data_IF_205720494485
#
_entry.id   IF_205720494485
#
_cell.length_a   1.000
_cell.length_b   1.000
_cell.length_c   1.000
_cell.angle_alpha   90.00
_cell.angle_beta   90.00
_cell.angle_gamma   90.00
#
_symmetry.space_group_name_H-M   'P 1'
#
loop_
_entity.id
_entity.type
_entity.pdbx_description
1 polymer ?
#
# COMPACT_ATOMS: atom_id res chain seq x y z
N UNK A 1 -2.34 14.34 -6.62
CA UNK A 1 -2.57 15.53 -6.78
C UNK A 1 -2.08 16.10 -7.79
N UNK A 2 -2.93 17.18 -8.53
CA UNK A 2 -2.77 17.59 -10.06
C UNK A 2 -1.73 17.82 -10.19
N UNK A 3 -0.84 17.33 -11.57
CA UNK A 3 0.34 18.14 -11.95
C UNK A 3 1.66 17.73 -10.74
N UNK A 4 1.11 16.69 -10.15
CA UNK A 4 2.19 16.43 -8.51
C UNK A 4 2.30 17.29 -7.50
N UNK A 5 1.70 18.60 -8.27
CA UNK A 5 1.98 19.72 -6.77
C UNK A 5 1.77 19.15 -5.91
N UNK A 6 1.99 19.60 -4.64
CA UNK A 6 1.56 18.81 -3.38
C UNK A 6 2.21 20.01 -2.23
N UNK A 7 1.51 20.17 -0.91
CA UNK A 7 1.86 20.90 -0.23
C UNK A 7 1.44 20.75 1.14
N UNK A 8 2.05 20.81 2.48
CA UNK A 8 1.43 20.60 3.89
C UNK A 8 -0.33 21.61 4.42
N UNK A 9 -0.04 22.75 3.24
CA UNK A 9 -1.58 23.85 3.34
C UNK A 9 -2.28 22.49 2.13
N UNK A 10 -2.22 22.69 1.00
CA UNK A 10 -2.97 21.56 -0.08
C UNK A 10 -3.09 20.33 0.59
N UNK A 11 -2.49 19.80 1.74
CA UNK A 11 -2.90 18.46 2.24
C UNK A 11 -4.39 18.92 3.25
N UNK A 12 -3.85 19.99 4.34
CA UNK A 12 -4.92 20.39 5.15
C UNK A 12 -6.00 20.87 4.60
N UNK A 13 -6.01 21.02 3.44
CA UNK A 13 -7.50 21.53 2.63
C UNK A 13 -8.20 20.21 2.01
N UNK A 14 -7.36 19.51 1.85
CA UNK A 14 -8.01 18.28 1.26
C UNK A 14 -9.27 17.44 2.27
N UNK A 15 -7.70 17.42 3.63
CA UNK A 15 -8.60 16.88 4.43
C UNK A 15 -9.59 17.64 5.16
N UNK A 16 -9.42 18.97 5.10
CA UNK A 16 -10.97 19.44 5.12
C UNK A 16 -12.56 19.25 3.94
N UNK A 17 -11.84 18.95 3.28
CA UNK A 17 -12.86 18.58 2.09
C UNK A 17 -13.47 17.01 2.00
N UNK A 18 -12.67 16.40 3.25
CA UNK A 18 -12.94 15.34 3.48
C UNK A 18 -12.41 14.00 2.61
N UNK A 19 -11.25 14.29 1.65
CA UNK A 19 -10.14 13.61 1.31
C UNK A 19 -9.39 12.98 2.50
N UNK A 20 -9.42 11.55 2.42
CA UNK A 20 -9.01 10.58 2.85
C UNK A 20 -7.61 10.04 2.48
N UNK A 21 -7.39 9.99 1.45
CA UNK A 21 -5.74 9.91 0.60
C UNK A 21 -5.45 10.63 -0.51
N UNK A 22 -4.61 11.09 -0.64
CA UNK A 22 -4.20 11.81 -1.87
C UNK A 22 -2.75 11.27 -2.02
N UNK A 23 -2.35 10.73 -3.30
CA UNK A 23 -0.91 10.28 -4.05
C UNK A 23 -0.11 11.54 -4.13
N UNK A 24 0.87 11.43 -4.06
CA UNK A 24 2.14 12.55 -3.98
C UNK A 24 3.11 11.96 -5.47
N UNK A 25 4.12 12.32 -5.99
CA UNK A 25 5.13 11.79 -7.33
C UNK A 25 6.17 11.50 -7.00
N UNK A 26 6.42 11.85 -5.51
CA UNK A 26 8.25 11.67 -4.65
C UNK A 26 7.95 10.09 -4.78
N UNK A 27 9.28 9.11 -5.04
CA UNK A 27 9.26 8.14 -5.20
C UNK A 27 9.66 7.77 -3.75
N UNK A 28 9.73 6.21 -3.07
CA UNK A 28 10.38 6.21 -2.12
C UNK A 28 11.51 5.03 -2.21
N UNK A 29 11.39 4.11 -3.17
CA UNK A 29 11.94 2.71 -3.34
C UNK A 29 11.72 2.31 -1.80
N UNK A 30 10.78 2.24 -1.48
CA UNK A 30 10.38 1.39 -0.09
C UNK A 30 9.22 0.56 0.17
N UNK A 31 9.34 0.01 1.21
CA UNK A 31 7.73 -1.12 0.66
C UNK A 31 7.32 -0.39 2.33
N UNK A 32 7.41 -0.15 2.71
CA UNK A 32 6.88 0.21 4.14
C UNK A 32 5.10 1.24 3.89
N UNK A 33 4.44 0.74 4.70
CA UNK A 33 3.43 1.52 4.45
C UNK A 33 3.10 3.07 4.56
N UNK A 34 2.44 3.94 4.27
CA UNK A 34 2.36 4.94 4.60
C UNK A 34 1.94 5.60 5.74
N UNK A 35 2.88 6.45 6.07
CA UNK A 35 2.12 6.82 7.58
C UNK A 35 1.55 7.96 7.27
N UNK A 36 1.28 8.86 6.61
CA UNK A 36 0.47 9.81 6.41
C UNK A 36 -0.14 9.31 4.69
N UNK A 37 -2.06 9.24 4.78
CA UNK A 37 -2.44 9.25 3.29
C UNK A 37 -1.89 10.02 2.91
N UNK A 38 -2.61 11.53 3.51
CA UNK A 38 -2.95 12.59 2.06
C UNK A 38 -1.22 13.00 1.73
N UNK A 39 -0.06 12.69 1.93
CA UNK A 39 0.90 12.65 1.87
C UNK A 39 1.66 11.04 1.11
N UNK A 40 0.85 10.15 0.50
CA UNK A 40 1.02 8.84 0.44
C UNK A 40 1.89 9.27 -1.12
N UNK A 41 2.93 8.32 -0.78
CA UNK A 41 4.41 8.41 -1.71
C UNK A 41 4.40 7.24 -1.85
N UNK A 42 4.20 6.98 -3.73
CA UNK A 42 4.84 5.71 -4.37
C UNK A 42 6.05 4.76 -4.31
N UNK A 43 6.02 3.81 -4.50
CA UNK A 43 7.06 3.21 -4.59
C UNK A 43 8.09 3.42 -5.67
N UNK A 44 7.77 3.47 -7.10
CA UNK A 44 8.14 3.84 -8.06
C UNK A 44 7.24 4.33 -8.93
N UNK A 45 7.54 4.93 -10.03
CA UNK A 45 6.71 5.57 -11.72
C UNK A 45 7.15 4.04 -11.99
N UNK A 46 6.32 3.46 -13.56
CA UNK A 46 6.55 3.00 -14.21
C UNK A 46 7.73 2.61 -15.18
N UNK A 47 8.10 4.04 -15.58
CA UNK A 47 8.87 4.36 -15.96
C UNK A 47 11.06 4.47 -15.50
N UNK A 48 10.48 3.91 -13.79
CA UNK A 48 11.76 4.34 -13.38
C UNK A 48 12.83 2.58 -13.46
N UNK A 49 13.85 2.98 -13.98
CA UNK A 49 15.11 2.11 -14.35
C UNK A 49 14.98 0.66 -12.97
N UNK A 50 14.71 1.36 -11.16
CA UNK A 50 14.13 0.43 -10.53
C UNK A 50 13.21 -0.13 -10.51
N UNK A 51 12.10 0.07 -11.27
CA UNK A 51 11.03 -0.95 -10.70
C UNK A 51 11.32 -2.65 -10.95
N UNK A 52 11.91 -2.97 -11.81
CA UNK A 52 11.98 -4.68 -11.98
C UNK A 52 13.16 -5.27 -10.61
N UNK A 53 14.09 -4.46 -10.49
CA UNK A 53 15.46 -4.53 -9.34
C UNK A 53 14.09 -4.56 -8.17
N UNK A 54 13.32 -3.19 -7.84
CA UNK A 54 12.06 -3.60 -6.46
C UNK A 54 11.11 -4.31 -6.23
N UNK A 55 10.69 -4.87 -7.84
CA UNK A 55 10.24 -6.22 -8.08
C UNK A 55 10.57 -7.33 -7.78
N UNK A 56 11.86 -7.26 -7.75
CA UNK A 56 12.42 -9.07 -7.31
C UNK A 56 12.59 -9.01 -5.83
N UNK A 57 13.08 -7.93 -5.44
CA UNK A 57 13.28 -7.42 -3.90
C UNK A 57 11.67 -7.38 -3.12
N UNK A 58 10.68 -7.10 -3.68
CA UNK A 58 9.56 -7.16 -3.14
C UNK A 58 8.97 -9.07 -3.02
N UNK A 59 9.44 -9.47 -3.95
CA UNK A 59 8.97 -11.01 -4.25
C UNK A 59 9.80 -11.85 -3.82
N UNK A 60 11.58 -11.58 -3.48
CA UNK A 60 12.36 -12.13 -2.53
C UNK A 60 11.44 -12.29 -1.22
N UNK A 61 10.76 -11.53 -0.39
CA UNK A 61 10.14 -11.19 0.37
C UNK A 61 8.98 -12.23 0.87
N UNK A 62 8.22 -12.56 0.34
CA UNK A 62 7.33 -13.60 0.25
C UNK A 62 8.06 -14.68 0.47
N UNK A 63 8.86 -15.48 0.39
CA UNK A 63 9.35 -16.59 0.73
C UNK A 63 10.23 -17.06 2.07
N UNK A 64 10.57 -15.44 2.60
CA UNK A 64 10.72 -15.53 3.81
C UNK A 64 9.70 -15.71 5.36
N UNK A 65 9.94 -16.55 6.07
CA UNK A 65 9.17 -17.32 7.23
C UNK A 65 9.04 -16.06 8.04
N UNK A 66 9.87 -15.08 8.20
CA UNK A 66 10.07 -14.04 8.80
C UNK A 66 9.47 -12.33 8.87
N UNK A 67 7.81 -12.27 8.73
CA UNK A 67 7.26 -10.96 8.35
C UNK A 67 6.90 -10.52 9.84
N UNK A 68 7.30 -9.15 10.33
CA UNK A 68 7.04 -8.53 10.88
C UNK A 68 6.01 -7.57 11.14
N UNK A 69 6.08 -6.86 9.38
CA UNK A 69 5.60 -6.09 8.95
C UNK A 69 4.76 -6.36 7.34
N UNK A 70 3.19 -5.71 7.50
CA UNK A 70 3.34 -5.51 5.77
C UNK A 70 3.93 -4.84 4.51
N UNK A 71 4.24 -5.62 3.84
CA UNK A 71 4.98 -4.79 2.47
C UNK A 71 4.04 -4.20 2.02
N UNK A 72 3.94 -3.02 1.20
CA UNK A 72 3.30 -2.13 -0.01
C UNK A 72 4.31 -2.13 -1.50
N UNK A 73 3.82 -3.00 -2.33
CA UNK A 73 4.60 -2.22 -3.42
C UNK A 73 3.63 -1.22 -4.36
N UNK A 74 3.78 -0.23 -4.34
CA UNK A 74 2.85 0.72 -4.80
C UNK A 74 3.51 1.81 -5.96
N UNK A 75 3.09 0.98 -7.46
CA UNK A 75 3.46 1.76 -9.13
C UNK A 75 2.31 2.65 -9.86
N UNK A 76 3.11 3.39 -10.20
CA UNK A 76 2.06 4.44 -10.23
C UNK A 76 2.22 4.42 -11.81
N UNK A 77 1.46 5.30 -12.70
CA UNK A 77 2.20 6.04 -14.10
C UNK A 77 0.81 6.47 -14.49
N UNK A 78 0.95 7.16 -15.79
CA UNK A 78 -0.68 7.34 -17.00
C UNK A 78 -0.62 6.11 -18.07
N UNK A 79 -1.61 5.94 -18.59
CA UNK A 79 -2.06 4.78 -19.42
C UNK A 79 -1.24 5.44 -20.73
N UNK A 80 -1.01 6.37 -20.98
CA UNK A 80 -1.10 6.91 -22.43
C UNK A 80 0.70 7.10 -22.59
N UNK A 81 1.47 7.02 -21.71
CA UNK A 81 2.30 6.77 -21.67
C UNK A 81 3.33 5.52 -21.69
N UNK A 82 2.95 4.59 -22.21
CA UNK A 82 2.70 3.39 -22.60
C UNK A 82 2.45 3.43 -23.84
N UNK A 83 1.80 4.00 -24.50
CA UNK A 83 1.92 4.00 -26.18
C UNK A 83 2.91 5.20 -26.32
N UNK A 84 3.46 6.22 -25.97
CA UNK A 84 4.17 7.23 -25.63
C UNK A 84 6.10 6.87 -25.69
N UNK A 85 5.75 6.21 -24.59
CA UNK A 85 7.65 5.32 -24.25
C UNK A 85 7.22 4.14 -24.87
N UNK A 86 6.69 3.52 -25.57
CA UNK A 86 6.56 1.75 -26.61
C UNK A 86 6.91 1.10 -25.18
N UNK A 87 6.10 1.10 -23.61
CA UNK A 87 6.58 0.22 -22.54
C UNK A 87 5.79 -0.63 -22.52
N UNK A 88 4.66 -0.78 -23.72
CA UNK A 88 3.66 -2.01 -23.40
C UNK A 88 3.83 -2.97 -22.34
N UNK A 89 5.37 -3.67 -22.93
CA UNK A 89 5.92 -5.17 -23.10
C UNK A 89 6.50 -4.80 -21.74
N UNK A 90 7.16 -4.36 -21.15
CA UNK A 90 7.38 -3.85 -19.39
C UNK A 90 6.57 -3.93 -18.87
N UNK A 91 5.04 -3.23 -18.81
CA UNK A 91 3.93 -3.53 -18.19
C UNK A 91 3.06 -4.52 -17.70
N UNK A 92 2.93 -5.20 -19.17
CA UNK A 92 2.98 -6.45 -19.20
C UNK A 92 3.49 -7.61 -18.31
N UNK A 93 5.00 -7.09 -18.81
CA UNK A 93 5.98 -8.37 -18.10
C UNK A 93 5.60 -7.78 -16.72
N UNK A 94 5.40 -6.96 -16.25
CA UNK A 94 5.82 -6.93 -14.85
C UNK A 94 3.98 -7.28 -14.02
N UNK A 95 3.30 -7.04 -14.59
CA UNK A 95 1.73 -7.68 -13.85
C UNK A 95 1.58 -9.04 -14.40
N UNK A 96 2.11 -9.57 -15.31
CA UNK A 96 2.15 -11.12 -15.37
C UNK A 96 3.30 -11.51 -14.60
N UNK A 97 4.24 -10.92 -13.71
CA UNK A 97 5.05 -11.17 -12.87
C UNK A 97 4.30 -11.54 -11.26
N UNK A 98 3.50 -10.54 -10.89
CA UNK A 98 3.11 -10.22 -9.48
C UNK A 98 1.66 -10.97 -9.96
N UNK A 99 0.85 -11.29 -11.11
CA UNK A 99 -0.18 -11.60 -11.13
C UNK A 99 -1.02 -13.17 -10.39
N UNK A 100 -1.72 -13.28 -9.84
CA UNK A 100 -2.41 -14.52 -9.34
C UNK A 100 -1.11 -15.13 -8.54
N UNK A 101 -0.67 -14.61 -7.90
CA UNK A 101 -0.20 -14.52 -6.53
C UNK A 101 -1.17 -14.73 -5.47
N UNK A 102 -1.57 -15.98 -4.69
CA UNK A 102 -2.55 -15.97 -3.36
C UNK A 102 -1.56 -15.03 -1.85
N UNK A 103 -0.57 -15.14 -2.16
CA UNK A 103 0.45 -14.50 -1.22
C UNK A 103 0.43 -12.99 -1.81
N UNK A 104 -0.17 -12.31 -2.59
CA UNK A 104 -0.34 -11.17 -2.42
C UNK A 104 -1.69 -10.43 -2.53
N UNK A 105 -1.85 -9.35 -1.75
CA UNK A 105 -3.14 -8.85 -1.62
C UNK A 105 -3.13 -7.63 -2.61
N UNK A 106 -3.89 -7.79 -4.05
CA UNK A 106 -4.29 -6.86 -4.90
C UNK A 106 -5.43 -5.62 -4.57
N UNK A 107 -5.26 -4.61 -4.02
CA UNK A 107 -6.10 -3.39 -3.39
C UNK A 107 -6.54 -2.09 -4.28
N UNK A 108 -7.16 -1.77 -4.00
CA UNK A 108 -7.27 -0.01 -4.52
C UNK A 108 -6.71 0.57 -3.15
N UNK A 109 -6.23 1.98 -3.37
CA UNK A 109 -5.80 2.92 -2.07
C UNK A 109 -6.92 3.08 -1.24
N UNK A 110 -8.18 2.99 -1.88
CA UNK A 110 -9.08 3.12 -1.04
C UNK A 110 -9.30 1.82 0.35
N UNK A 111 -9.35 0.60 -0.27
CA UNK A 111 -9.24 -0.83 0.65
C UNK A 111 -7.97 -0.82 1.81
N UNK A 112 -7.13 -0.27 0.96
CA UNK A 112 -5.56 0.17 1.72
C UNK A 112 -5.84 0.96 2.89
N UNK A 113 -6.43 1.91 2.45
CA UNK A 113 -6.32 3.21 3.83
C UNK A 113 -7.76 2.60 4.96
N UNK A 114 -8.59 2.01 4.46
CA UNK A 114 -9.64 1.25 5.39
C UNK A 114 -8.88 0.72 6.22
N UNK A 115 -8.36 -0.59 5.71
CA UNK A 115 -7.81 -1.54 6.14
C UNK A 115 -6.95 -1.01 7.40
N UNK A 116 -6.00 0.05 6.85
CA UNK A 116 -5.09 0.55 7.87
C UNK A 116 -5.57 1.18 9.03
N UNK A 117 -6.71 1.94 8.45
CA UNK A 117 -7.07 2.63 9.65
C UNK A 117 -8.05 1.69 10.52
N UNK A 118 -8.84 0.78 10.35
CA UNK A 118 -9.12 -0.51 10.87
C UNK A 118 -8.08 -0.92 12.21
N UNK A 119 -7.08 -1.41 11.50
CA UNK A 119 -5.48 -2.26 12.29
C UNK A 119 -5.71 -1.18 13.54
N UNK A 120 -5.66 0.18 13.19
CA UNK A 120 -5.05 1.28 13.98
C UNK A 120 -6.21 1.91 15.31
N UNK A 121 -7.41 1.18 14.70
CA UNK A 121 -8.43 1.65 15.59
C UNK A 121 -8.75 0.66 16.40
N UNK A 122 -8.23 -0.57 16.47
CA UNK A 122 -8.26 -1.91 17.71
C UNK A 122 -8.27 -1.37 18.79
N UNK A 123 -8.77 -1.89 19.72
CA UNK A 123 -8.89 -1.54 21.10
C UNK A 123 -8.30 -2.85 21.44
N UNK A 124 -7.65 -2.60 22.51
CA UNK A 124 -7.32 -3.58 23.44
C UNK A 124 -7.28 -3.54 24.60
N UNK A 125 -7.40 -5.04 25.32
CA UNK A 125 -7.29 -4.80 27.46
C UNK A 125 -6.32 -4.42 27.84
N UNK A 126 -6.33 -3.67 28.89
CA UNK A 126 -5.11 -3.45 29.85
C UNK A 126 -4.60 -4.80 30.25
N UNK A 127 -4.96 -5.71 29.84
CA UNK A 127 -4.44 -7.06 30.52
C UNK A 127 -3.81 -7.50 29.24
N UNK A 128 -4.44 -7.25 27.60
CA UNK A 128 -4.10 -7.91 26.66
C UNK A 128 -4.22 -9.05 26.12
N UNK A 129 -4.79 -9.51 27.01
CA UNK A 129 -6.22 -11.02 26.64
C UNK A 129 -7.68 -10.88 25.42
N UNK A 130 -8.07 -9.60 25.23
CA UNK A 130 -8.73 -9.12 24.55
C UNK A 130 -8.21 -8.03 23.71
N UNK A 131 -9.52 -8.00 22.27
CA UNK A 131 -9.20 -7.24 21.07
C UNK A 131 -10.50 -6.74 20.78
N UNK A 132 -10.89 -5.99 20.63
CA UNK A 132 -12.04 -5.53 19.98
C UNK A 132 -11.89 -4.30 18.83
N UNK A 133 -12.73 -4.90 17.54
CA UNK A 133 -12.51 -4.12 16.24
C UNK A 133 -14.00 -3.30 16.61
N UNK A 134 -13.69 -1.89 16.71
CA UNK A 134 -15.03 -0.63 16.29
C UNK A 134 -15.41 -0.41 15.07
N UNK A 135 -14.49 -1.25 13.96
CA UNK A 135 -14.74 -0.81 12.45
C UNK A 135 -15.80 -1.55 11.89
N UNK A 136 -16.14 -1.56 10.68
CA UNK A 136 -16.96 -2.47 9.37
C UNK A 136 -16.05 -3.10 8.96
N UNK A 137 -14.71 -3.44 9.33
CA UNK A 137 -13.84 -4.09 8.49
C UNK A 137 -12.87 -5.34 9.12
N UNK A 138 -13.26 -6.59 8.22
CA UNK A 138 -12.16 -8.04 9.49
C UNK A 138 -10.70 -7.17 9.22
N UNK A 139 -9.94 -7.64 10.45
CA UNK A 139 -8.63 -7.43 10.59
C UNK A 139 -7.84 -8.59 11.22
N UNK A 140 -7.22 -8.94 10.06
CA UNK A 140 -5.92 -9.96 10.84
C UNK A 140 -4.73 -9.84 11.53
N UNK A 141 -4.72 -10.34 12.52
CA UNK A 141 -3.54 -10.08 12.98
C UNK A 141 -2.54 -11.45 13.37
N UNK A 142 -1.50 -11.44 13.74
CA UNK A 142 -0.67 -12.34 13.69
C UNK A 142 -0.08 -12.44 15.56
N UNK A 143 -0.30 -14.07 16.71
CA UNK A 143 -0.33 -13.95 17.95
C UNK A 143 0.48 -15.53 18.04
N UNK A 144 1.79 -15.35 18.58
CA UNK A 144 2.69 -16.52 18.68
C UNK A 144 2.67 -17.18 17.28
N UNK A 145 3.12 -17.13 15.98
CA UNK A 145 2.94 -17.09 14.79
C UNK A 145 1.52 -17.95 14.15
N UNK A 146 0.49 -17.59 14.82
CA UNK A 146 -1.12 -17.85 13.97
C UNK A 146 -1.81 -16.81 13.72
N UNK A 147 -2.70 -16.96 12.57
CA UNK A 147 -3.37 -15.73 12.56
C UNK A 147 -4.84 -15.75 13.06
N UNK A 148 -5.06 -14.50 13.39
CA UNK A 148 -6.57 -14.57 13.97
C UNK A 148 -6.89 -13.58 13.00
N UNK A 149 -8.47 -13.59 12.98
CA UNK A 149 -9.28 -13.02 12.12
C UNK A 149 -10.05 -12.30 13.42
N UNK A 150 -10.14 -10.47 13.60
CA UNK A 150 -10.56 -10.15 14.25
C UNK A 150 -11.76 -9.44 13.95
N UNK A 151 -13.26 -10.12 14.24
CA UNK A 151 -14.31 -9.53 13.20
C UNK A 151 -14.82 -8.10 13.80
N UNK A 152 -15.55 -7.18 12.63
CA UNK A 152 -15.78 -6.23 12.87
C UNK A 152 -17.35 -6.32 13.39
#
# INVERSE_FOLDING_TARGET
YPFGTWSEEVERVAEHCGITYARTTKPTYAFSLPQDFLAWHPTCHHTDEKMFELLDKFLEVINQERYMEPWLYYLWGHAYEFDSYNQWNEIERFLKTVGNREEIWYATNGEICEYINAVKSLVYSATGDYIYNPTCVDVWMQVDGKAYEIKA
#
